data_IF_692785222402
#
_entry.id   IF_692785222402
#
_cell.length_a   1.000
_cell.length_b   1.000
_cell.length_c   1.000
_cell.angle_alpha   90.00
_cell.angle_beta   90.00
_cell.angle_gamma   90.00
#
_symmetry.space_group_name_H-M   'P 1'
#
loop_
_entity.id
_entity.type
_entity.pdbx_description
1 polymer ?
#
# COMPACT_ATOMS: atom_id res chain seq x y z
N UNK A 1 6.31 -0.56 -5.99
CA UNK A 1 5.26 -1.97 -5.54
C UNK A 1 4.74 -1.45 -4.49
N UNK A 2 3.42 -1.55 -4.44
CA UNK A 2 2.45 -1.26 -3.11
C UNK A 2 1.08 -2.36 -2.79
N UNK A 3 0.75 -2.69 -2.10
CA UNK A 3 -0.66 -2.78 -1.48
C UNK A 3 -1.92 -2.44 -1.86
N UNK A 4 -2.72 -2.91 -2.20
CA UNK A 4 -3.86 -2.16 -2.58
C UNK A 4 -4.74 -1.67 -1.74
N UNK A 5 -4.98 -0.50 -1.59
CA UNK A 5 -5.55 -0.14 -0.26
C UNK A 5 -7.04 0.59 -0.73
N UNK A 6 -7.88 1.28 -1.54
CA UNK A 6 -9.21 1.60 -1.99
C UNK A 6 -8.81 2.04 -3.60
N UNK A 7 -10.37 2.30 -3.75
CA UNK A 7 -10.73 2.92 -5.04
C UNK A 7 -12.04 3.43 -5.20
N UNK A 8 -12.57 4.56 -5.37
CA UNK A 8 -13.98 4.94 -5.24
C UNK A 8 -14.40 4.25 -6.96
N UNK A 9 -13.91 3.72 -7.71
CA UNK A 9 -14.52 3.83 -8.76
C UNK A 9 -13.41 2.63 -10.00
N UNK A 10 -13.97 1.52 -10.94
CA UNK A 10 -13.21 1.15 -11.43
C UNK A 10 -12.98 1.74 -12.63
N UNK A 11 -11.69 2.07 -13.80
CA UNK A 11 -11.45 2.26 -14.76
C UNK A 11 -12.13 3.38 -15.42
N UNK A 12 -12.40 4.28 -14.09
CA UNK A 12 -12.61 5.98 -14.78
C UNK A 12 -11.52 6.79 -14.94
N UNK A 13 -10.93 7.93 -15.52
CA UNK A 13 -10.33 8.68 -15.65
C UNK A 13 -10.40 9.75 -14.98
N UNK A 14 -9.25 9.93 -14.34
CA UNK A 14 -9.08 10.87 -12.90
C UNK A 14 -8.88 10.15 -11.43
N UNK A 15 -9.70 9.20 -11.97
CA UNK A 15 -10.11 8.21 -10.21
C UNK A 15 -9.29 6.73 -10.24
N UNK A 16 -8.26 7.50 -9.76
CA UNK A 16 -6.90 6.35 -9.49
C UNK A 16 -7.43 5.07 -8.66
N UNK A 17 -6.63 3.98 -8.87
CA UNK A 17 -6.77 3.33 -7.91
C UNK A 17 -5.57 3.39 -6.26
N UNK A 18 -5.96 3.73 -5.36
CA UNK A 18 -5.09 3.87 -4.62
C UNK A 18 -4.16 2.93 -3.69
N UNK A 19 -3.17 3.15 -3.68
CA UNK A 19 -2.03 1.68 -3.40
C UNK A 19 -1.22 2.25 -1.73
N UNK A 20 -1.04 1.14 -0.72
CA UNK A 20 -0.02 1.70 0.50
C UNK A 20 1.13 1.96 0.01
N UNK A 21 1.76 2.43 0.09
CA UNK A 21 3.18 2.35 0.03
C UNK A 21 4.24 1.76 0.97
N UNK A 22 4.21 0.39 0.14
CA UNK A 22 4.86 -0.72 1.45
C UNK A 22 6.34 0.35 2.02
N UNK A 23 6.71 0.78 1.10
CA UNK A 23 8.41 1.32 1.42
C UNK A 23 8.10 2.34 2.64
N UNK A 24 7.13 3.03 3.24
CA UNK A 24 6.99 4.04 4.19
C UNK A 24 6.71 2.87 5.58
N UNK A 25 6.54 1.53 5.08
CA UNK A 25 5.96 0.92 6.44
C UNK A 25 7.03 -0.66 6.86
N UNK A 26 8.11 0.07 6.05
CA UNK A 26 8.89 -1.25 6.20
C UNK A 26 9.66 -1.12 7.39
N UNK A 27 10.02 -0.45 8.32
CA UNK A 27 10.29 -0.23 9.59
C UNK A 27 9.66 -1.12 10.63
N UNK A 28 8.07 -0.53 10.45
CA UNK A 28 6.81 -1.55 10.97
C UNK A 28 6.99 -2.92 11.17
N UNK A 29 7.17 -3.15 9.64
CA UNK A 29 7.05 -4.26 9.15
C UNK A 29 8.32 -5.40 9.89
N UNK A 30 9.58 -4.59 10.01
CA UNK A 30 10.88 -5.63 10.49
C UNK A 30 10.22 -5.42 11.93
N UNK A 31 9.90 -3.91 13.08
CA UNK A 31 9.40 -5.18 14.51
C UNK A 31 8.39 -5.42 14.58
N UNK A 32 7.16 -5.80 13.89
CA UNK A 32 6.16 -6.78 13.95
C UNK A 32 6.86 -8.30 13.39
N UNK A 33 7.24 -8.59 12.74
CA UNK A 33 8.30 -9.88 12.03
C UNK A 33 9.51 -10.30 12.89
N UNK A 34 9.27 -9.37 14.10
CA UNK A 34 11.01 -9.73 14.63
C UNK A 34 11.87 -9.86 13.53
N UNK A 35 12.86 -9.07 13.69
CA UNK A 35 14.08 -8.88 13.11
C UNK A 35 14.41 -10.08 13.23
N UNK A 36 14.72 -11.47 12.40
CA UNK A 36 15.64 -12.54 12.43
C UNK A 36 17.54 -11.93 13.40
#
# INVERSE_FOLDING_TARGET
MGLVSWGKSCGKAMQPGVYTDIQYYIDWIHDVMGRP
#
